data_IF_438787823558
#
_entry.id   IF_438787823558
#
_cell.length_a   1.000
_cell.length_b   1.000
_cell.length_c   1.000
_cell.angle_alpha   90.00
_cell.angle_beta   90.00
_cell.angle_gamma   90.00
#
_symmetry.space_group_name_H-M   'P 1'
#
loop_
_entity.id
_entity.type
_entity.pdbx_description
1 polymer ?
#
# COMPACT_ATOMS: atom_id res chain seq x y z
N UNK A 1 -10.92 -12.18 -19.72
CA UNK A 1 -11.44 -11.22 -18.52
C UNK A 1 -10.64 -11.72 -16.95
N UNK A 2 -10.80 -10.54 -16.36
CA UNK A 2 -10.45 -10.66 -14.60
C UNK A 2 -11.29 -9.13 -14.14
N UNK A 3 -11.21 -9.66 -12.92
CA UNK A 3 -11.74 -8.77 -11.64
C UNK A 3 -10.50 -8.13 -10.89
N UNK A 4 -10.42 -7.11 -10.58
CA UNK A 4 -9.52 -6.44 -9.39
C UNK A 4 -9.93 -6.36 -8.65
N UNK A 5 -9.86 -6.32 -7.35
CA UNK A 5 -9.77 -6.18 -5.70
C UNK A 5 -8.40 -5.48 -4.99
N UNK A 6 -8.37 -4.15 -4.84
CA UNK A 6 -7.94 -3.97 -3.77
C UNK A 6 -7.79 -4.46 -2.64
N UNK A 7 -7.47 -4.19 -1.52
CA UNK A 7 -7.34 -5.24 -0.04
C UNK A 7 -6.61 -3.90 0.73
N UNK A 8 -7.55 -3.62 1.84
CA UNK A 8 -6.77 -2.95 2.84
C UNK A 8 -7.40 -3.12 3.92
N UNK A 9 -6.72 -3.82 5.40
CA UNK A 9 -6.81 -3.72 6.47
C UNK A 9 -6.69 -2.37 7.48
N UNK A 10 -7.89 -2.14 7.80
CA UNK A 10 -7.92 -0.87 8.75
C UNK A 10 -7.16 -0.92 9.87
N UNK A 11 -8.16 -0.79 10.94
CA UNK A 11 -8.62 -1.04 12.37
C UNK A 11 -8.55 -2.87 13.59
N UNK A 12 -8.69 -3.37 12.53
CA UNK A 12 -9.34 -4.74 12.68
C UNK A 12 -8.26 -5.32 14.53
N UNK A 13 -9.06 -5.35 15.14
CA UNK A 13 -8.61 -5.92 16.84
C UNK A 13 -8.03 -7.19 16.57
N UNK A 14 -6.66 -7.19 17.29
CA UNK A 14 -5.96 -8.67 17.74
C UNK A 14 -5.83 -8.93 18.74
N UNK A 15 -5.79 -9.84 19.20
CA UNK A 15 -5.38 -10.35 20.82
C UNK A 15 -4.86 -10.58 21.19
N UNK A 16 -4.04 -9.73 22.56
CA UNK A 16 -2.94 -9.39 22.07
C UNK A 16 -1.98 -8.40 21.90
N UNK A 17 -2.49 -7.25 20.96
CA UNK A 17 -1.98 -6.50 19.85
C UNK A 17 -2.87 -5.38 20.77
N UNK A 18 -2.25 -4.58 21.80
CA UNK A 18 -2.78 -3.48 22.24
C UNK A 18 -2.33 -1.96 22.28
N UNK A 19 -0.57 -2.98 22.03
CA UNK A 19 0.31 -1.21 21.59
C UNK A 19 0.92 -1.90 20.10
N UNK A 20 1.26 -0.46 19.53
CA UNK A 20 2.36 -0.35 18.53
C UNK A 20 3.35 -1.19 18.82
N UNK A 21 4.45 -1.07 17.57
CA UNK A 21 6.09 -1.82 18.53
C UNK A 21 6.69 -0.34 19.00
N UNK A 22 6.08 1.10 19.38
CA UNK A 22 6.65 1.77 20.23
C UNK A 22 6.23 1.96 21.02
N UNK A 23 5.07 0.95 21.43
CA UNK A 23 4.41 0.82 22.65
C UNK A 23 3.24 1.88 23.22
N UNK A 24 2.14 2.66 21.88
CA UNK A 24 1.49 3.35 22.04
C UNK A 24 0.33 2.36 22.00
N UNK A 25 -0.95 3.11 22.75
CA UNK A 25 -1.87 1.98 22.40
C UNK A 25 -2.71 2.58 21.00
N UNK A 26 -3.30 1.31 20.39
CA UNK A 26 -3.71 1.64 19.31
C UNK A 26 -4.86 1.15 19.54
N UNK A 27 -5.69 1.38 18.10
CA UNK A 27 -7.46 1.04 18.62
C UNK A 27 -8.04 2.19 19.50
N UNK A 28 -7.52 3.17 20.18
CA UNK A 28 -8.04 4.44 20.49
C UNK A 28 -8.85 4.78 20.01
N UNK A 29 -9.63 6.33 20.45
CA UNK A 29 -10.39 7.11 19.59
C UNK A 29 -9.15 8.46 19.21
N UNK A 30 -8.15 8.30 19.28
CA UNK A 30 -7.16 9.63 19.41
C UNK A 30 -6.59 8.68 17.76
N UNK A 31 -6.62 7.63 17.83
CA UNK A 31 -5.17 6.91 17.08
C UNK A 31 -6.42 6.52 16.19
N UNK A 32 -7.83 6.13 16.06
CA UNK A 32 -8.51 6.54 14.73
C UNK A 32 -8.92 7.61 13.92
N UNK A 33 -8.99 9.02 14.69
CA UNK A 33 -8.60 10.13 14.62
C UNK A 33 -7.88 10.48 13.76
N UNK A 34 -6.36 10.40 13.88
CA UNK A 34 -5.37 10.55 12.94
C UNK A 34 -5.20 9.35 12.10
N UNK A 35 -5.16 8.20 11.97
CA UNK A 35 -5.70 7.50 11.19
C UNK A 35 -6.23 7.46 10.32
N UNK A 36 -7.36 7.89 10.41
CA UNK A 36 -8.27 8.11 9.35
C UNK A 36 -7.83 9.59 8.31
N UNK A 37 -7.25 10.36 9.37
CA UNK A 37 -6.42 12.03 8.67
C UNK A 37 -5.51 11.18 7.57
N UNK A 38 -4.78 10.81 8.25
CA UNK A 38 -3.67 9.50 7.24
C UNK A 38 -4.28 8.78 6.14
N UNK A 39 -5.56 8.15 5.94
CA UNK A 39 -6.14 7.58 5.19
C UNK A 39 -6.85 8.46 4.02
N UNK A 40 -7.50 9.16 4.35
CA UNK A 40 -8.16 10.30 3.57
C UNK A 40 -6.92 10.99 2.85
N UNK A 41 -5.57 11.57 3.77
CA UNK A 41 -5.09 12.51 2.89
C UNK A 41 -3.74 11.40 2.03
N UNK A 42 -3.54 10.79 1.98
CA UNK A 42 -2.44 10.16 1.22
C UNK A 42 -3.00 9.09 0.56
N UNK A 43 -3.71 8.09 1.58
CA UNK A 43 -4.07 6.57 0.99
C UNK A 43 -5.49 6.88 -0.27
N UNK A 44 -6.76 7.25 0.75
CA UNK A 44 -7.93 7.45 -0.29
C UNK A 44 -8.09 7.94 -1.22
N UNK A 45 -7.31 9.02 -1.18
CA UNK A 45 -6.93 10.43 -2.34
C UNK A 45 -6.37 10.05 -3.60
N UNK A 46 -5.20 9.01 -2.98
CA UNK A 46 -4.19 8.61 -4.53
C UNK A 46 -4.84 7.07 -4.70
N UNK A 47 -5.60 6.76 -4.59
CA UNK A 47 -6.99 5.08 -5.08
C UNK A 47 -7.80 6.11 -5.48
N UNK A 48 -8.66 6.74 -5.22
CA UNK A 48 -9.58 7.99 -6.14
C UNK A 48 -9.09 8.58 -7.21
N UNK A 49 -8.10 8.78 -7.49
CA UNK A 49 -7.08 9.18 -8.61
C UNK A 49 -6.37 8.38 -9.70
N UNK A 50 -7.15 7.17 -9.57
CA UNK A 50 -6.39 6.06 -10.37
C UNK A 50 -7.32 6.41 -12.05
N UNK A 51 -6.30 6.69 -12.78
CA UNK A 51 -6.44 6.76 -14.46
C UNK A 51 -7.21 5.35 -14.89
N UNK A 52 -7.14 3.95 -14.32
CA UNK A 52 -7.61 3.27 -14.36
C UNK A 52 -8.63 2.54 -13.30
N UNK A 53 -9.89 2.85 -13.55
CA UNK A 53 -11.01 2.22 -11.92
C UNK A 53 -11.46 1.29 -12.61
N UNK A 54 -11.43 0.24 -13.18
CA UNK A 54 -11.82 -1.17 -13.42
C UNK A 54 -10.99 -2.21 -12.29
N UNK A 55 -11.41 -1.70 -10.63
CA UNK A 55 -11.39 -2.41 -10.10
C UNK A 55 -12.26 -1.64 -8.78
N UNK A 56 -12.34 -2.54 -7.56
CA UNK A 56 -13.27 -2.54 -6.56
C UNK A 56 -12.35 -2.67 -4.96
N UNK A 57 -12.18 -1.87 -4.10
CA UNK A 57 -11.29 -1.47 -3.01
C UNK A 57 -11.94 -1.84 -2.06
N UNK A 58 -12.10 -3.18 -1.30
CA UNK A 58 -12.78 -3.39 -0.16
C UNK A 58 -11.31 -3.00 1.04
N UNK A 59 -12.13 -2.23 1.88
CA UNK A 59 -11.31 -1.97 3.17
C UNK A 59 -11.98 -2.65 4.85
N UNK A 60 -10.85 -3.02 5.39
CA UNK A 60 -11.60 -3.89 6.22
C UNK A 60 -11.62 -3.21 7.69
N UNK A 61 -12.77 -3.00 8.01
CA UNK A 61 -12.82 -1.99 9.38
C UNK A 61 -13.32 -3.18 10.62
N UNK A 62 -13.09 -3.17 11.58
CA UNK A 62 -13.50 -3.59 12.98
C UNK A 62 -15.24 -3.83 13.11
N UNK A 63 -15.72 -4.53 13.17
CA UNK A 63 -17.06 -4.53 13.62
C UNK A 63 -17.14 -3.64 15.02
N UNK A 64 -16.53 -3.67 15.72
CA UNK A 64 -16.73 -2.47 16.89
C UNK A 64 -16.01 -1.03 16.92
N UNK A 65 -15.81 -0.81 15.29
CA UNK A 65 -16.04 0.39 15.07
C UNK A 65 -16.84 1.48 15.86
N UNK A 66 -16.58 2.37 16.12
CA UNK A 66 -17.00 3.25 17.15
C UNK A 66 -18.35 4.42 15.90
N UNK A 67 -19.81 4.47 16.46
CA UNK A 67 -20.36 5.08 15.15
C UNK A 67 -19.89 6.79 14.57
N UNK A 68 -19.44 7.12 15.16
CA UNK A 68 -19.26 8.68 14.74
C UNK A 68 -18.00 8.13 13.49
N UNK A 69 -17.01 6.85 13.66
CA UNK A 69 -16.15 6.66 12.66
C UNK A 69 -16.81 5.98 11.30
N UNK A 70 -17.83 5.56 11.56
CA UNK A 70 -18.90 4.73 10.48
C UNK A 70 -19.49 5.80 9.52
N UNK A 71 -19.77 7.00 10.52
CA UNK A 71 -20.17 7.79 9.67
C UNK A 71 -19.65 8.45 8.96
N UNK A 72 -18.23 9.31 8.79
CA UNK A 72 -16.84 9.28 8.46
C UNK A 72 -16.80 8.80 7.20
N UNK A 73 -16.75 6.92 7.44
CA UNK A 73 -16.61 6.18 6.42
C UNK A 73 -17.27 6.28 5.21
N UNK A 74 -19.04 6.30 5.71
CA UNK A 74 -20.11 6.19 4.70
C UNK A 74 -19.82 7.60 4.08
N UNK A 75 -19.44 8.60 4.51
CA UNK A 75 -19.58 9.90 3.62
C UNK A 75 -18.27 9.68 2.26
N UNK A 76 -16.74 8.82 3.24
CA UNK A 76 -15.64 8.61 1.85
C UNK A 76 -16.74 7.32 1.03
N UNK A 77 -17.28 6.72 1.19
CA UNK A 77 -18.15 5.68 0.67
C UNK A 77 -19.41 6.37 -0.63
N UNK A 78 -19.98 7.14 -0.19
CA UNK A 78 -20.63 7.73 -0.76
C UNK A 78 -20.30 8.79 -1.94
N UNK A 79 -18.62 9.63 -1.73
CA UNK A 79 -17.79 10.42 -2.72
C UNK A 79 -17.06 9.20 -3.40
N UNK A 80 -16.93 8.26 -3.34
CA UNK A 80 -16.52 6.93 -4.40
C UNK A 80 -16.80 5.87 -4.03
N UNK A 81 -17.79 5.70 -4.90
CA UNK A 81 -18.40 3.97 -5.33
C UNK A 81 -17.54 2.89 -4.97
N UNK A 82 -16.49 2.90 -5.30
CA UNK A 82 -15.17 1.65 -5.44
C UNK A 82 -14.77 1.46 -4.51
N UNK A 83 -15.04 2.74 -2.96
CA UNK A 83 -14.26 2.25 -1.97
C UNK A 83 -15.38 1.70 -1.20
N UNK A 84 -15.49 0.54 -0.67
CA UNK A 84 -16.75 0.03 -0.16
C UNK A 84 -16.08 -0.38 1.45
N UNK A 85 -16.47 -0.29 2.25
CA UNK A 85 -16.00 -0.65 3.84
C UNK A 85 -16.49 -2.09 4.30
N UNK A 86 -15.94 -2.83 4.57
CA UNK A 86 -16.39 -4.18 5.28
C UNK A 86 -15.96 -4.36 6.55
N UNK A 87 -17.15 -4.65 7.48
CA UNK A 87 -16.72 -4.80 8.73
C UNK A 87 -16.86 -6.20 9.08
N UNK A 88 -15.17 -6.32 9.89
CA UNK A 88 -15.30 -7.88 10.04
C UNK A 88 -14.93 -7.94 11.54
N UNK A 89 -15.08 -9.14 12.33
CA UNK A 89 -15.03 -9.59 13.29
C UNK A 89 -13.65 -9.69 13.84
N UNK A 90 -12.69 -8.32 13.79
CA UNK A 90 -11.01 -8.53 13.81
C UNK A 90 -10.28 -9.44 13.10
N UNK A 91 -9.34 -9.68 13.71
CA UNK A 91 -7.96 -10.11 12.40
C UNK A 91 -8.33 -11.60 12.32
N UNK A 92 -9.00 -12.41 13.02
CA UNK A 92 -9.56 -13.68 12.75
C UNK A 92 -10.71 -14.22 11.40
N UNK A 93 -11.95 -12.55 11.56
CA UNK A 93 -12.09 -13.06 10.41
C UNK A 93 -11.84 -11.72 9.25
N UNK A 94 -10.91 -11.45 9.39
CA UNK A 94 -9.90 -11.00 7.65
C UNK A 94 -10.01 -11.84 7.10
N UNK A 95 -9.34 -13.14 6.62
CA UNK A 95 -8.65 -13.61 5.49
C UNK A 95 -9.88 -14.62 5.18
N UNK A 96 -11.65 -14.63 5.95
CA UNK A 96 -12.39 -15.21 5.79
C UNK A 96 -13.42 -14.30 5.13
N UNK A 97 -13.30 -13.36 5.58
CA UNK A 97 -14.21 -12.40 5.33
C UNK A 97 -13.98 -11.77 3.60
N UNK A 98 -12.26 -11.38 3.37
CA UNK A 98 -11.53 -11.07 1.77
C UNK A 98 -12.47 -12.33 1.07
N UNK A 99 -12.50 -13.79 1.27
CA UNK A 99 -12.92 -14.80 0.78
C UNK A 99 -14.46 -14.91 0.48
N UNK A 100 -15.13 -14.36 1.36
CA UNK A 100 -16.60 -14.04 1.65
C UNK A 100 -16.77 -13.49 0.76
N UNK A 101 -16.07 -11.85 0.60
CA UNK A 101 -16.50 -10.88 -0.23
C UNK A 101 -16.02 -10.95 -1.28
N UNK A 102 -15.06 -11.65 -1.79
CA UNK A 102 -14.64 -11.81 -3.40
C UNK A 102 -15.80 -12.59 -3.72
N UNK A 103 -15.77 -13.92 -3.15
CA UNK A 103 -16.89 -14.95 -3.99
C UNK A 103 -18.29 -14.95 -3.85
N UNK A 104 -18.96 -13.32 -3.82
CA UNK A 104 -20.06 -13.14 -3.79
C UNK A 104 -20.00 -12.02 -4.62
N UNK A 105 -18.90 -11.87 -5.40
CA UNK A 105 -18.51 -10.96 -6.49
C UNK A 105 -18.28 -10.85 -7.69
N UNK A 106 -17.63 -11.98 -7.90
CA UNK A 106 -16.34 -12.73 -8.73
C UNK A 106 -17.07 -13.70 -9.70
N UNK A 107 -17.17 -13.00 -10.96
CA UNK A 107 -17.84 -13.42 -12.28
C UNK A 107 -16.67 -13.93 -12.82
N UNK A 108 -15.43 -13.76 -13.20
CA UNK A 108 -14.61 -13.49 -14.17
C UNK A 108 -13.62 -14.92 -13.87
N UNK A 109 -13.13 -15.62 -14.78
CA UNK A 109 -12.02 -16.42 -14.65
C UNK A 109 -10.77 -16.39 -14.14
N UNK A 110 -10.80 -15.03 -14.30
CA UNK A 110 -9.19 -14.55 -13.21
C UNK A 110 -9.22 -13.27 -12.25
N UNK A 111 -8.74 -13.43 -10.98
CA UNK A 111 -8.63 -12.67 -10.39
C UNK A 111 -7.05 -11.92 -10.00
N UNK A 112 -7.77 -10.52 -10.18
CA UNK A 112 -6.24 -9.85 -9.18
C UNK A 112 -6.63 -9.07 -7.83
N UNK A 113 -5.55 -9.30 -7.11
CA UNK A 113 -5.59 -8.88 -5.77
C UNK A 113 -4.63 -8.11 -5.55
N UNK A 114 -4.93 -6.57 -5.29
CA UNK A 114 -3.55 -5.70 -4.34
C UNK A 114 -3.95 -5.58 -3.47
N UNK A 115 -2.60 -5.64 -2.50
CA UNK A 115 -2.18 -5.18 -1.02
C UNK A 115 -1.98 -3.81 -1.10
N UNK A 116 -2.61 -3.23 0.07
CA UNK A 116 -2.39 -1.77 0.32
C UNK A 116 -2.49 -1.36 1.71
N UNK A 117 -1.61 -0.57 2.37
CA UNK A 117 -1.90 -0.05 3.46
C UNK A 117 -2.66 0.69 3.97
N UNK A 118 -3.30 1.84 4.52
CA UNK A 118 -3.94 2.38 4.95
C UNK A 118 -3.48 4.08 5.21
N UNK A 119 -1.82 4.15 5.01
CA UNK A 119 -1.16 5.21 5.29
C UNK A 119 -0.32 5.59 4.10
N UNK A 120 -0.72 4.82 3.03
CA UNK A 120 0.37 4.99 1.63
C UNK A 120 -0.48 4.77 0.72
N UNK A 121 0.47 5.11 -0.33
CA UNK A 121 0.06 6.38 -1.39
C UNK A 121 0.14 5.61 -3.02
N UNK A 122 -0.74 4.78 -3.78
CA UNK A 122 -0.20 4.48 -5.32
C UNK A 122 -0.43 5.73 -5.63
N UNK A 123 1.01 5.55 -7.00
CA UNK A 123 1.11 6.55 -8.64
C UNK A 123 -0.55 5.91 -9.25
N UNK A 124 -0.99 7.37 -10.12
CA UNK A 124 -2.69 6.92 -10.87
C UNK A 124 -2.12 6.27 -11.51
N UNK A 125 -1.42 5.40 -12.12
CA UNK A 125 -0.98 4.62 -13.08
C UNK A 125 -1.21 3.32 -12.80
N UNK A 126 -0.95 2.94 -11.32
CA UNK A 126 -0.72 1.89 -10.82
C UNK A 126 -1.58 0.66 -11.38
N UNK A 127 -2.79 0.99 -10.89
CA UNK A 127 -3.90 -0.11 -11.70
C UNK A 127 -3.75 -0.29 -13.19
N UNK A 128 -3.50 0.78 -13.90
CA UNK A 128 -3.11 0.46 -14.89
C UNK A 128 -1.71 -0.64 -15.84
N UNK A 129 -0.84 -0.57 -14.57
CA UNK A 129 0.29 -1.30 -14.94
C UNK A 129 0.22 -2.36 -14.53
N UNK A 130 -0.42 -2.52 -13.35
CA UNK A 130 -1.23 -3.68 -13.36
C UNK A 130 -1.67 -4.59 -13.76
N UNK A 131 -2.89 -3.98 -14.23
CA UNK A 131 -3.14 -4.34 -15.58
C UNK A 131 -2.85 -4.67 -16.67
N UNK A 132 -1.59 -4.02 -17.65
CA UNK A 132 -0.71 -4.40 -17.95
C UNK A 132 0.14 -5.89 -18.44
N UNK A 133 0.11 -5.79 -16.82
CA UNK A 133 0.98 -7.24 -16.83
C UNK A 133 -0.07 -8.83 -16.41
N UNK A 134 -1.02 -8.89 -16.81
CA UNK A 134 -2.33 -9.80 -17.42
C UNK A 134 -1.75 -10.43 -18.49
N UNK A 135 -1.47 -11.66 -18.29
CA UNK A 135 -1.19 -12.75 -19.43
C UNK A 135 -1.99 -14.17 -18.79
N UNK A 136 -3.18 -13.98 -18.24
CA UNK A 136 -3.85 -15.25 -18.25
C UNK A 136 -2.83 -16.57 -17.50
N UNK A 137 -1.94 -15.72 -16.14
CA UNK A 137 -1.55 -16.97 -15.29
C UNK A 137 -2.41 -17.58 -14.78
N UNK A 138 -1.99 -18.82 -14.01
CA UNK A 138 -2.81 -19.50 -13.37
C UNK A 138 -1.97 -19.25 -11.43
N UNK A 139 -1.20 -18.34 -11.41
CA UNK A 139 -0.93 -18.01 -9.85
C UNK A 139 0.58 -16.58 -9.86
N UNK A 140 0.36 -15.75 -10.23
CA UNK A 140 1.77 -14.91 -10.54
C UNK A 140 1.48 -13.42 -9.63
N UNK A 141 2.45 -13.28 -8.59
CA UNK A 141 2.40 -12.16 -8.07
C UNK A 141 4.04 -11.23 -8.69
N UNK A 142 3.13 -9.64 -8.83
CA UNK A 142 3.90 -8.96 -9.88
C UNK A 142 3.85 -7.73 -8.55
N UNK A 143 5.63 -7.54 -8.15
CA UNK A 143 6.17 -6.77 -7.50
C UNK A 143 7.12 -5.88 -8.43
N UNK A 144 6.16 -4.37 -8.65
CA UNK A 144 6.80 -3.01 -8.43
C UNK A 144 7.60 -2.77 -7.77
N UNK A 145 9.20 -2.97 -8.10
CA UNK A 145 10.33 -2.85 -7.02
C UNK A 145 10.70 -1.18 -6.92
N UNK A 146 10.12 -0.54 -7.75
CA UNK A 146 10.73 1.08 -7.65
C UNK A 146 9.58 2.13 -7.10
N UNK A 147 9.73 2.82 -6.32
CA UNK A 147 8.67 4.06 -5.90
C UNK A 147 9.56 5.20 -5.40
N UNK A 148 8.57 5.67 -4.26
CA UNK A 148 9.22 6.90 -3.23
C UNK A 148 8.65 6.43 -1.76
N UNK A 149 9.45 7.17 -1.21
CA UNK A 149 9.29 7.38 0.31
C UNK A 149 9.38 8.91 0.22
N UNK A 150 7.57 9.20 1.68
CA UNK A 150 7.80 10.54 2.09
C UNK A 150 7.51 10.42 3.71
N UNK A 151 8.70 11.51 4.23
CA UNK A 151 8.28 11.70 5.33
C UNK A 151 7.60 12.50 5.85
N UNK A 152 6.41 12.89 6.64
CA UNK A 152 5.96 13.81 6.79
C UNK A 152 6.12 14.66 8.26
N UNK A 153 6.84 13.99 8.88
CA UNK A 153 7.20 14.17 10.08
C UNK A 153 7.88 13.65 10.94
N UNK A 154 9.00 14.12 11.58
CA UNK A 154 9.06 15.65 12.45
C UNK A 154 9.51 16.36 11.36
N UNK A 155 10.26 16.08 10.00
CA UNK A 155 10.58 16.95 8.93
C UNK A 155 10.18 16.28 7.52
N UNK A 156 9.52 17.09 6.88
CA UNK A 156 9.26 16.58 5.30
C UNK A 156 10.18 16.95 4.39
N UNK A 157 10.38 15.00 4.26
CA UNK A 157 11.71 14.55 3.33
C UNK A 157 10.99 13.61 2.41
N UNK A 158 11.40 13.78 1.01
CA UNK A 158 11.05 13.20 -0.13
C UNK A 158 12.00 12.44 -0.58
N UNK A 159 12.03 11.34 -1.13
CA UNK A 159 13.46 10.67 -2.11
C UNK A 159 12.74 9.57 -2.85
N UNK A 160 13.52 8.95 -3.64
CA UNK A 160 13.47 7.50 -4.27
C UNK A 160 13.71 6.66 -2.81
N UNK A 161 13.25 5.54 -3.31
CA UNK A 161 13.16 4.16 -2.24
C UNK A 161 12.98 2.96 -3.42
N UNK A 162 13.50 2.03 -3.13
CA UNK A 162 13.63 0.53 -3.99
C UNK A 162 13.21 -0.47 -2.82
N UNK A 163 12.09 -1.26 -2.86
CA UNK A 163 11.83 -2.19 -1.88
C UNK A 163 11.19 -3.53 -2.78
N UNK A 164 12.25 -5.01 -3.00
CA UNK A 164 11.92 -6.09 -3.55
C UNK A 164 11.14 -6.58 -2.42
N UNK A 165 9.55 -7.43 -3.19
CA UNK A 165 9.16 -7.84 -2.03
C UNK A 165 8.31 -6.77 -0.90
N UNK A 166 7.90 -5.54 -1.50
CA UNK A 166 7.38 -4.70 -1.13
C UNK A 166 5.98 -4.69 -0.31
N UNK A 167 4.97 -4.21 0.24
CA UNK A 167 3.67 -4.52 0.74
C UNK A 167 3.07 -4.04 -0.57
N UNK A 168 2.96 -3.25 -1.44
CA UNK A 168 2.04 -3.03 -2.51
C UNK A 168 2.07 -3.76 -3.94
N UNK A 169 2.21 -5.12 -3.70
CA UNK A 169 1.95 -6.63 -4.37
C UNK A 169 1.02 -6.64 -4.68
N UNK A 170 0.83 -6.92 -6.23
CA UNK A 170 -0.65 -7.38 -7.01
C UNK A 170 -0.29 -9.09 -7.18
N UNK A 171 -1.18 -9.93 -7.22
CA UNK A 171 -1.68 -10.76 -7.29
C UNK A 171 -2.40 -11.30 -8.34
N UNK A 172 -1.45 -11.83 -9.70
CA UNK A 172 -3.20 -12.42 -10.97
C UNK A 172 -2.74 -13.88 -10.79
N UNK A 173 -4.09 -14.46 -10.35
CA UNK A 173 -4.32 -15.75 -10.63
C UNK A 173 -5.71 -16.13 -11.61
N UNK A 174 -5.72 -17.70 -11.15
CA UNK A 174 -7.54 -18.08 -11.72
C UNK A 174 -8.54 -17.91 -10.18
N UNK A 175 -9.53 -17.84 -11.05
CA UNK A 175 -10.70 -17.33 -10.01
C UNK A 175 -10.75 -18.83 -9.27
N UNK A 176 -10.92 -20.05 -9.80
CA UNK A 176 -11.38 -20.93 -9.05
C UNK A 176 -10.43 -21.58 -8.04
N UNK A 177 -10.71 -21.99 -6.92
CA UNK A 177 -10.39 -21.76 -5.57
C UNK A 177 -8.73 -21.03 -5.42
N UNK A 178 -9.55 -19.19 -6.00
CA UNK A 178 -8.50 -18.39 -5.35
C UNK A 178 -8.10 -18.30 -3.85
N UNK A 179 -6.80 -17.77 -3.91
CA UNK A 179 -5.73 -17.47 -2.82
C UNK A 179 -5.90 -16.00 -2.07
N UNK A 180 -5.53 -15.24 -3.12
CA UNK A 180 -5.54 -13.40 -2.96
C UNK A 180 -4.26 -13.45 -2.39
N UNK A 181 -3.56 -12.19 -2.75
CA UNK A 181 -2.40 -11.64 -2.26
C UNK A 181 -1.77 -12.04 -0.73
N UNK A 182 -3.55 -12.21 -0.04
CA UNK A 182 -3.08 -11.86 1.36
C UNK A 182 -2.88 -13.42 1.93
N UNK A 183 -2.65 -14.45 0.67
CA UNK A 183 -2.54 -15.81 1.30
C UNK A 183 -1.15 -15.87 2.39
N UNK A 184 0.03 -14.66 1.79
CA UNK A 184 0.78 -14.55 2.39
C UNK A 184 0.63 -13.17 3.50
N UNK A 185 0.50 -13.64 4.48
CA UNK A 185 0.50 -12.64 6.06
C UNK A 185 1.38 -11.33 5.77
N UNK A 186 3.21 -11.85 5.81
CA UNK A 186 3.68 -10.95 5.87
C UNK A 186 4.62 -10.93 4.08
N UNK A 187 4.62 -9.45 3.78
CA UNK A 187 4.74 -9.19 2.63
C UNK A 187 6.30 -9.98 1.87
N UNK A 188 7.19 -10.22 3.39
CA UNK A 188 8.96 -10.61 2.97
C UNK A 188 8.66 -12.05 2.58
N UNK A 189 7.31 -12.82 2.75
CA UNK A 189 7.50 -14.32 2.82
C UNK A 189 7.42 -14.81 1.10
N UNK A 190 7.08 -13.42 0.29
CA UNK A 190 7.03 -14.03 -0.82
C UNK A 190 8.37 -14.50 -1.44
N UNK A 191 9.45 -13.15 -0.73
CA UNK A 191 10.72 -14.24 -1.25
C UNK A 191 11.38 -15.32 -1.51
N UNK A 192 10.62 -16.65 -0.86
CA UNK A 192 10.64 -17.95 -1.13
C UNK A 192 9.61 -18.72 -2.48
N UNK A 193 8.91 -17.57 -2.74
CA UNK A 193 7.85 -17.81 -3.83
C UNK A 193 8.64 -18.12 -5.17
N UNK A 194 8.25 -18.81 -6.57
CA UNK A 194 8.99 -18.99 -7.32
C UNK A 194 8.05 -17.75 -8.53
N UNK A 195 7.05 -17.91 -8.14
CA UNK A 195 6.08 -17.08 -9.33
C UNK A 195 6.00 -15.55 -8.79
N UNK A 196 7.13 -14.99 -8.59
CA UNK A 196 7.25 -13.32 -8.30
C UNK A 196 7.78 -12.73 -9.20
N UNK A 197 7.08 -12.02 -10.32
CA UNK A 197 7.47 -11.04 -11.14
C UNK A 197 8.14 -9.76 -10.95
N UNK A 198 9.53 -9.43 -10.45
CA UNK A 198 10.21 -7.95 -10.24
C UNK A 198 9.87 -7.05 -11.25
N UNK A 199 9.02 -5.99 -10.96
CA UNK A 199 8.84 -4.68 -12.68
C UNK A 199 9.60 -3.69 -12.15
N UNK A 200 11.17 -3.17 -12.84
CA UNK A 200 12.10 -2.40 -12.64
C UNK A 200 11.34 -0.77 -13.61
N UNK A 201 11.95 0.38 -13.51
CA UNK A 201 11.56 1.28 -14.07
C UNK A 201 10.37 1.99 -13.94
N UNK A 202 9.41 1.84 -12.85
CA UNK A 202 8.02 2.52 -12.97
C UNK A 202 7.89 2.56 -11.32
N UNK A 203 7.64 4.10 -11.08
CA UNK A 203 8.11 3.87 -9.52
C UNK A 203 6.31 4.27 -9.23
N UNK A 204 5.58 3.47 -9.19
CA UNK A 204 4.55 3.08 -8.37
C UNK A 204 3.72 3.36 -7.15
N UNK A 205 4.25 3.37 -6.18
CA UNK A 205 4.54 3.14 -4.97
C UNK A 205 5.04 4.52 -4.02
N UNK A 206 4.88 4.80 -2.75
CA UNK A 206 5.10 5.86 -2.20
C UNK A 206 4.72 5.84 -0.63
N UNK A 207 6.17 5.36 0.14
CA UNK A 207 5.09 4.88 1.80
C UNK A 207 5.35 6.12 2.54
N UNK A 208 4.56 6.64 2.74
CA UNK A 208 4.65 7.46 4.31
C UNK A 208 4.86 7.46 5.73
N UNK A 209 5.65 8.11 6.01
CA UNK A 209 6.34 8.09 7.31
C UNK A 209 6.02 9.61 7.92
N UNK A 210 4.97 8.87 9.30
CA UNK A 210 4.51 9.74 10.44
C UNK A 210 5.16 9.17 11.49
N UNK A 211 4.74 10.27 12.28
CA UNK A 211 4.68 10.18 13.56
C UNK A 211 4.59 8.78 14.29
N UNK A 212 3.16 8.19 14.13
CA UNK A 212 2.93 7.44 15.12
C UNK A 212 3.52 5.61 14.78
N UNK A 213 4.34 5.85 12.99
CA UNK A 213 5.40 4.43 12.63
C UNK A 213 6.64 4.91 12.72
N UNK A 214 6.87 4.90 14.37
CA UNK A 214 8.36 5.37 15.05
C UNK A 214 9.24 4.41 14.54
N UNK A 215 8.87 2.76 14.16
CA UNK A 215 9.95 2.06 13.49
C UNK A 215 10.87 2.50 12.12
N UNK A 216 9.88 3.16 11.08
CA UNK A 216 9.97 3.37 10.08
C UNK A 216 11.63 4.86 9.59
N UNK A 217 12.20 3.85 9.75
CA UNK A 217 13.44 5.09 9.15
C UNK A 217 13.38 6.04 8.12
N UNK A 218 13.69 7.12 7.75
CA UNK A 218 13.49 7.52 6.52
C UNK A 218 14.82 7.11 5.48
N UNK A 219 14.63 6.17 4.47
CA UNK A 219 15.76 5.80 3.46
C UNK A 219 15.67 6.18 2.54
N UNK A 220 15.12 6.99 2.35
CA UNK A 220 14.98 8.20 0.87
C UNK A 220 16.29 8.36 0.54
N UNK A 221 16.79 8.39 -1.19
CA UNK A 221 18.18 9.09 -1.70
C UNK A 221 17.58 9.55 -2.53
N UNK A 222 18.25 10.09 -3.40
CA UNK A 222 18.01 10.55 -4.85
C UNK A 222 17.83 11.65 -5.02
N UNK A 223 18.27 12.97 -5.89
CA UNK A 223 17.30 14.32 -6.30
C UNK A 223 16.28 13.76 -7.33
N UNK A 224 15.08 14.33 -6.19
CA UNK A 224 13.77 13.61 -7.10
C UNK A 224 13.06 15.33 -7.35
N UNK A 225 12.61 15.78 -7.95
CA UNK A 225 12.07 16.75 -8.42
C UNK A 225 10.56 16.60 -7.59
N UNK A 226 10.36 17.80 -6.77
CA UNK A 226 9.16 17.85 -6.17
C UNK A 226 7.68 17.58 -7.14
N UNK A 227 7.47 17.86 -8.43
CA UNK A 227 6.36 18.17 -9.30
C UNK A 227 6.09 16.21 -9.04
N UNK A 228 7.14 15.44 -8.98
CA UNK A 228 6.90 13.60 -8.86
C UNK A 228 5.67 13.45 -7.75
N UNK A 229 5.70 13.83 -7.03
CA UNK A 229 4.84 13.85 -6.19
C UNK A 229 3.13 14.09 -6.40
N UNK A 230 3.04 15.10 -7.63
CA UNK A 230 1.53 15.15 -8.63
C UNK A 230 1.23 14.15 -8.40
N UNK A 231 1.81 13.39 -9.12
CA UNK A 231 1.40 11.68 -9.86
C UNK A 231 0.63 11.12 -8.92
N UNK A 232 0.70 11.19 -7.42
CA UNK A 232 -0.08 10.83 -6.14
C UNK A 232 -0.83 11.04 -6.12
N UNK A 233 -1.64 12.51 -6.52
CA UNK A 233 -2.88 13.16 -6.16
C UNK A 233 -2.89 13.55 -4.56
N UNK A 234 -1.60 13.47 -3.86
CA UNK A 234 -2.50 13.69 -2.48
C UNK A 234 -3.40 14.90 -2.33
N UNK A 235 -4.46 15.08 -1.08
CA UNK A 235 -5.40 15.78 -0.78
C UNK A 235 -4.77 17.09 -0.67
N UNK A 236 -5.41 18.46 -0.64
CA UNK A 236 -5.26 19.19 -1.16
C UNK A 236 -4.48 20.01 0.32
N UNK A 237 -4.74 19.85 1.41
CA UNK A 237 -3.98 20.37 2.90
C UNK A 237 -2.48 18.75 2.86
N UNK A 238 -2.30 18.00 2.42
CA UNK A 238 -1.23 16.96 2.48
C UNK A 238 -0.32 17.73 1.23
N UNK A 239 -1.03 18.18 -0.05
CA UNK A 239 0.00 18.62 -0.91
C UNK A 239 0.03 20.25 -0.74
N UNK A 240 -0.29 20.82 -0.02
CA UNK A 240 0.34 21.90 0.45
C UNK A 240 1.37 21.67 1.52
N UNK A 241 1.50 21.22 2.91
CA UNK A 241 2.25 20.72 3.69
C UNK A 241 3.06 20.04 2.92
N UNK A 242 3.26 19.62 1.63
CA UNK A 242 4.78 18.95 1.37
C UNK A 242 5.37 20.18 0.75
N UNK A 243 4.46 21.14 -0.42
CA UNK A 243 4.83 21.82 -1.00
C UNK A 243 5.52 22.99 0.09
N UNK A 244 5.02 23.42 0.85
CA UNK A 244 5.32 24.34 2.29
C UNK A 244 6.40 24.18 2.78
N UNK A 245 6.89 22.76 3.62
CA UNK A 245 7.45 22.07 4.16
C UNK A 245 8.78 21.00 3.75
N UNK A 246 8.55 20.82 2.47
CA UNK A 246 9.43 19.95 1.96
C UNK A 246 10.78 20.27 2.13
N UNK A 247 12.13 19.66 2.21
CA UNK A 247 13.08 20.08 2.66
C UNK A 247 13.90 20.15 1.17
N UNK A 248 14.78 20.67 0.49
CA UNK A 248 15.26 20.55 -0.66
C UNK A 248 16.11 19.65 -0.88
N UNK A 249 15.62 18.57 -1.48
CA UNK A 249 17.21 17.18 -1.78
C UNK A 249 17.95 17.61 -2.23
N UNK A 250 19.09 18.63 -0.99
CA UNK A 250 20.36 18.24 -1.43
C UNK A 250 21.05 17.43 -0.68
N UNK A 251 20.80 16.23 -0.88
CA UNK A 251 20.82 15.03 -0.91
C UNK A 251 22.17 14.82 -1.07
N UNK A 252 23.48 15.90 -1.33
CA UNK A 252 24.72 15.45 -1.13
C UNK A 252 25.29 15.64 0.33
N UNK A 253 24.58 15.09 1.50
CA UNK A 253 24.78 14.53 2.65
C UNK A 253 25.51 13.17 2.52
N UNK A 254 26.61 12.54 3.27
CA UNK A 254 27.36 11.19 2.87
C UNK A 254 25.90 9.90 3.10
N UNK A 255 25.01 10.40 4.16
CA UNK A 255 23.49 9.79 4.52
C UNK A 255 22.73 9.51 3.11
N UNK A 256 22.49 10.26 2.31
CA UNK A 256 21.79 9.39 0.83
C UNK A 256 22.47 9.32 0.10
N UNK A 257 23.85 9.30 -0.23
CA UNK A 257 25.09 8.32 -1.04
C UNK A 257 24.87 6.78 -0.18
N UNK A 258 25.37 6.74 0.97
CA UNK A 258 25.27 5.31 1.73
C UNK A 258 23.45 5.01 1.58
N UNK A 259 22.78 5.71 1.35
CA UNK A 259 21.53 4.76 1.47
C UNK A 259 21.14 4.40 -0.08
N UNK A 260 21.15 5.19 -1.08
CA UNK A 260 21.46 5.02 -2.42
C UNK A 260 22.44 3.42 -2.65
N UNK A 261 23.39 3.45 -2.31
CA UNK A 261 24.49 2.40 -2.39
C UNK A 261 23.62 1.11 -1.72
N UNK A 262 23.08 1.36 -0.27
CA UNK A 262 23.01 0.02 0.32
C UNK A 262 21.51 -0.63 -0.42
N UNK A 263 20.71 0.84 -0.14
CA UNK A 263 19.30 0.06 -1.49
C UNK A 263 19.24 -0.68 -2.46
N UNK A 264 20.47 0.08 -3.40
CA UNK A 264 20.95 -0.67 -4.78
C UNK A 264 21.26 -1.89 -5.09
N UNK A 265 22.35 -2.34 -3.81
CA UNK A 265 23.17 -3.34 -3.61
C UNK A 265 21.88 -4.17 -3.07
N UNK A 266 21.13 -4.40 -1.69
CA UNK A 266 20.22 -5.43 -1.45
C UNK A 266 19.25 -5.59 -2.24
N UNK A 267 18.57 -4.46 -3.09
CA UNK A 267 17.82 -4.93 -4.20
C UNK A 267 18.45 -5.70 -5.44
N UNK A 268 19.35 -5.18 -5.65
CA UNK A 268 20.19 -5.76 -6.96
C UNK A 268 20.58 -7.21 -6.28
N UNK A 269 20.83 -7.54 -5.09
CA UNK A 269 21.43 -9.21 -4.38
C UNK A 269 20.57 -9.89 -4.25
N UNK A 270 18.83 -9.20 -3.72
CA UNK A 270 17.85 -10.30 -3.92
C UNK A 270 17.31 -10.23 -5.44
N UNK A 271 17.74 -9.45 -6.25
CA UNK A 271 16.84 -9.73 -7.88
C UNK A 271 17.97 -11.05 -8.34
N UNK A 272 19.16 -10.71 -8.07
CA UNK A 272 20.26 -11.95 -8.51
C UNK A 272 19.79 -13.12 -8.18
N UNK A 273 19.68 -12.94 -6.84
CA UNK A 273 19.31 -14.38 -5.71
C UNK A 273 18.19 -14.67 -6.79
N UNK A 274 17.34 -14.51 -6.93
CA UNK A 274 15.78 -14.91 -7.77
C UNK A 274 15.85 -15.42 -9.21
N UNK A 275 17.17 -14.71 -9.53
CA UNK A 275 17.42 -15.39 -11.06
C UNK A 275 18.08 -16.78 -11.14
N UNK A 276 18.26 -16.79 -10.15
CA UNK A 276 18.93 -18.46 -9.98
C UNK A 276 18.16 -19.24 -9.30
N UNK A 277 17.06 -19.12 -8.79
CA UNK A 277 16.04 -19.89 -8.08
C UNK A 277 14.68 -19.91 -9.22
N UNK A 278 14.81 -18.97 -9.72
CA UNK A 278 13.67 -19.08 -11.11
C UNK A 278 14.24 -20.24 -12.08
#
# INVERSE_FOLDING_TARGET
>A
MFQHFILTRFNLRKKGWDETKSQSKVLTEKWMENRLELFEQYCYSSIKAQTKKDFEWLVFFDKTTPQVFREKISELSSKFSKFIPIYADGMDDFLPSITREIKTRLTTPYLITTRLDNDDSLHQDFVKEVHNQFSKQEFRVIDFVDGYTLQVSPRVRFGLHSHVHNPFMSLIEKSENFKTIWTQERHGYWRSVKEVTPVRGKRLWMSVIHIENKVNEYKGYGNVARSAIDSFNLHPQALENFKSNAEDPQLNSAGAFKHKLRTNWKVNFKLIKRRLIS
#
